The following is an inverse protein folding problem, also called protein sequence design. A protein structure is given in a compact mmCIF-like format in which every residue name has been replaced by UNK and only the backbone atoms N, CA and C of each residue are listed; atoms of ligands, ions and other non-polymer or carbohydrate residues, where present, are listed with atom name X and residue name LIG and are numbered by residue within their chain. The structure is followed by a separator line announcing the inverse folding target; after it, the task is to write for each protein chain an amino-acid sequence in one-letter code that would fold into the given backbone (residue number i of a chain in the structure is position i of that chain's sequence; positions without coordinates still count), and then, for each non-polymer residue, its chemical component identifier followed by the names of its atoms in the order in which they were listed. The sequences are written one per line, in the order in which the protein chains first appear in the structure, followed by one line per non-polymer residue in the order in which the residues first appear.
data_IF_117264713163
#
_entry.id   IF_117264713163
#
_cell.length_a   1.000
_cell.length_b   1.000
_cell.length_c   1.000
_cell.angle_alpha   90.00
_cell.angle_beta   90.00
_cell.angle_gamma   90.00
#
_symmetry.space_group_name_H-M   'P 1'
#
loop_
_entity.id
_entity.type
_entity.pdbx_description
1 polymer ?
#
# COMPACT_ATOMS: atom_id res chain seq x y z
N UNK A 1 -0.24 -9.42 23.14
CA UNK A 1 0.46 -9.89 22.17
C UNK A 1 -0.03 -8.19 21.30
N UNK A 2 0.56 -7.22 20.38
CA UNK A 2 -0.03 -6.55 19.74
C UNK A 2 -0.18 -6.75 18.04
N UNK A 3 -1.26 -6.08 17.25
CA UNK A 3 -0.95 -5.80 15.61
C UNK A 3 -0.58 -4.16 15.67
N UNK A 4 0.30 -4.25 15.13
CA UNK A 4 0.37 -2.79 14.13
C UNK A 4 -0.02 -2.93 13.11
N UNK A 5 -1.07 -2.04 12.66
CA UNK A 5 -1.57 -1.05 11.30
C UNK A 5 -1.06 0.67 10.89
N UNK A 6 -1.20 0.71 9.45
CA UNK A 6 -0.99 1.89 9.14
C UNK A 6 -2.79 2.39 9.14
N UNK A 7 -2.98 3.89 9.38
CA UNK A 7 -3.53 4.66 9.01
C UNK A 7 -4.17 4.55 7.84
N UNK A 8 -5.68 4.73 7.19
CA UNK A 8 -6.04 4.43 5.26
C UNK A 8 -7.22 5.48 5.49
N UNK A 9 -6.14 6.65 4.58
CA UNK A 9 -6.70 7.91 4.50
C UNK A 9 -7.62 7.98 3.13
N UNK A 10 -7.05 6.59 1.81
CA UNK A 10 -7.22 6.82 0.71
C UNK A 10 -8.69 5.99 0.41
N UNK A 11 -8.47 4.86 0.86
CA UNK A 11 -9.37 3.27 0.79
C UNK A 11 -10.28 3.11 1.27
N UNK A 12 -11.27 3.70 1.18
CA UNK A 12 -12.64 3.12 2.30
C UNK A 12 -12.88 1.62 2.52
N UNK A 13 -12.57 1.02 2.20
CA UNK A 13 -12.98 -0.80 2.09
C UNK A 13 -11.36 -0.93 3.04
N UNK A 14 -10.18 -0.70 2.58
CA UNK A 14 -9.23 -0.96 3.46
C UNK A 14 -9.42 -0.15 5.16
N UNK A 15 -9.94 1.30 5.17
CA UNK A 15 -10.33 1.70 6.37
C UNK A 15 -11.36 1.01 7.27
N UNK A 16 -12.02 0.21 6.84
CA UNK A 16 -13.25 -0.57 7.07
C UNK A 16 -12.84 -1.84 7.67
N UNK A 17 -11.55 -2.33 6.67
CA UNK A 17 -11.07 -3.55 6.95
C UNK A 17 -10.12 -3.08 8.58
N UNK A 18 -9.44 -1.94 8.72
CA UNK A 18 -8.90 -1.71 9.70
C UNK A 18 -10.06 -1.81 11.21
N UNK A 19 -10.85 -1.08 10.89
CA UNK A 19 -12.16 -1.32 11.84
C UNK A 19 -12.59 -2.82 12.36
N UNK A 20 -12.95 -3.20 11.44
CA UNK A 20 -13.50 -5.13 11.41
C UNK A 20 -12.28 -5.60 12.20
N UNK A 21 -10.81 -5.03 11.95
CA UNK A 21 -9.68 -6.09 12.61
C UNK A 21 -9.72 -5.95 13.49
N UNK A 22 -10.05 -4.46 14.45
CA UNK A 22 -9.62 -4.09 15.52
C UNK A 22 -11.18 -4.60 15.99
N UNK A 23 -12.11 -4.83 15.93
CA UNK A 23 -13.46 -5.55 16.51
C UNK A 23 -13.18 -7.06 16.85
N UNK A 24 -12.46 -7.71 15.87
CA UNK A 24 -12.85 -8.91 15.63
C UNK A 24 -10.94 -9.63 16.63
N UNK A 25 -10.31 -9.07 16.54
CA UNK A 25 -9.17 -8.85 17.04
C UNK A 25 -9.61 -8.84 18.51
N UNK A 26 -9.66 -7.65 19.32
CA UNK A 26 -9.78 -7.47 20.75
C UNK A 26 -11.59 -7.58 21.00
N UNK A 27 -12.80 -8.54 20.67
CA UNK A 27 -13.55 -9.11 21.62
C UNK A 27 -13.43 -10.48 22.17
N UNK A 28 -13.89 -9.96 23.51
CA UNK A 28 -13.75 -11.71 24.29
C UNK A 28 -14.39 -12.74 23.91
N UNK A 29 -15.49 -12.31 22.56
CA UNK A 29 -16.25 -13.22 22.62
C UNK A 29 -15.31 -14.61 21.05
N UNK A 30 -14.07 -14.39 20.68
CA UNK A 30 -13.45 -15.05 20.25
C UNK A 30 -12.94 -16.49 21.38
N UNK A 31 -12.67 -17.78 20.88
CA UNK A 31 -12.00 -18.63 21.95
C UNK A 31 -10.72 -18.07 21.88
N UNK A 32 -9.66 -17.32 20.98
CA UNK A 32 -8.14 -16.88 21.19
C UNK A 32 -8.09 -15.90 21.72
N UNK A 33 -7.01 -15.72 22.51
CA UNK A 33 -6.65 -14.44 23.56
C UNK A 33 -6.75 -13.06 23.02
N UNK A 34 -7.17 -11.96 23.53
CA UNK A 34 -7.60 -10.82 22.55
C UNK A 34 -5.67 -9.87 22.13
N UNK A 35 -5.88 -9.74 21.04
CA UNK A 35 -5.15 -8.47 20.90
C UNK A 35 -4.93 -7.52 20.27
N UNK A 36 -4.21 -6.70 20.92
CA UNK A 36 -4.28 -4.94 20.90
C UNK A 36 -4.12 -4.70 19.26
N UNK A 37 -5.08 -4.12 18.62
CA UNK A 37 -5.00 -3.28 17.53
C UNK A 37 -4.05 -1.70 17.82
N UNK A 38 -2.69 -2.07 17.35
CA UNK A 38 -2.34 -0.71 17.14
C UNK A 38 -2.24 0.24 16.30
N UNK A 39 -3.03 1.62 15.83
CA UNK A 39 -3.01 2.16 14.63
C UNK A 39 -1.88 3.26 14.56
N UNK A 40 -1.08 3.26 14.06
CA UNK A 40 0.20 3.98 13.36
C UNK A 40 -0.53 5.21 12.42
N UNK A 41 0.03 6.57 12.48
CA UNK A 41 -0.22 7.65 11.81
C UNK A 41 0.73 7.49 10.31
N UNK A 42 -0.09 7.09 8.87
CA UNK A 42 0.57 6.69 7.71
C UNK A 42 1.85 7.66 7.55
N UNK A 43 3.16 7.21 7.14
CA UNK A 43 3.87 8.03 7.00
C UNK A 43 3.87 9.06 5.57
N UNK A 44 4.06 10.59 5.66
CA UNK A 44 3.66 11.74 4.84
C UNK A 44 4.83 12.30 4.04
N UNK A 45 4.61 12.22 2.70
CA UNK A 45 6.05 12.98 2.25
C UNK A 45 5.41 14.06 1.47
N UNK A 46 6.17 15.38 1.27
CA UNK A 46 5.30 16.91 1.48
C UNK A 46 3.96 16.72 1.59
N UNK A 47 3.45 16.25 2.85
CA UNK A 47 2.20 16.45 3.42
C UNK A 47 1.12 15.63 2.80
N UNK A 48 1.47 14.44 1.85
CA UNK A 48 1.13 13.76 0.94
C UNK A 48 0.89 12.02 1.79
N UNK A 49 0.11 11.49 2.14
CA UNK A 49 0.64 10.13 2.80
C UNK A 49 0.57 9.39 1.96
N UNK A 50 1.39 8.72 2.25
CA UNK A 50 2.40 7.49 1.02
C UNK A 50 1.75 6.54 0.83
N UNK A 51 1.27 5.94 -0.95
CA UNK A 51 0.64 4.87 -0.81
C UNK A 51 0.94 4.13 -1.95
N UNK A 52 0.59 2.65 -1.80
CA UNK A 52 1.26 1.48 -2.77
C UNK A 52 0.60 1.86 -4.10
N UNK A 53 -0.42 2.52 -4.43
CA UNK A 53 -0.95 3.23 -5.91
C UNK A 53 -0.01 3.93 -6.10
N UNK A 54 0.49 4.99 -5.43
CA UNK A 54 1.07 6.05 -5.79
C UNK A 54 2.59 5.85 -6.34
N UNK A 55 2.97 4.63 -5.50
CA UNK A 55 4.82 4.00 -6.04
C UNK A 55 4.35 3.73 -7.56
N UNK A 56 3.27 2.50 -7.62
CA UNK A 56 2.77 1.71 -9.07
C UNK A 56 2.42 2.89 -10.04
N UNK A 57 1.91 4.05 -9.91
CA UNK A 57 1.80 4.26 -10.99
C UNK A 57 3.16 5.64 -11.36
N UNK A 58 4.01 5.98 -10.25
CA UNK A 58 5.49 5.82 -10.86
C UNK A 58 6.20 5.24 -11.58
N UNK A 59 6.22 3.69 -10.97
CA UNK A 59 6.61 2.46 -11.58
C UNK A 59 6.27 2.51 -13.40
N UNK A 60 4.96 2.50 -13.23
CA UNK A 60 4.81 2.59 -14.90
C UNK A 60 5.44 3.45 -15.67
N UNK A 61 5.57 4.84 -15.25
CA UNK A 61 6.15 5.84 -15.80
C UNK A 61 7.95 5.52 -15.82
N UNK A 62 8.20 4.50 -15.28
CA UNK A 62 10.01 4.48 -14.60
C UNK A 62 10.77 5.48 -13.96
N UNK A 63 9.61 6.19 -13.25
CA UNK A 63 10.15 7.35 -12.65
C UNK A 63 11.08 6.95 -11.39
N UNK A 64 11.87 6.20 -11.08
CA UNK A 64 12.58 5.61 -10.07
C UNK A 64 12.98 6.98 -9.26
N UNK A 65 13.50 7.97 -9.56
CA UNK A 65 14.10 9.44 -8.82
C UNK A 65 12.72 9.58 -8.53
N UNK A 66 11.73 9.85 -8.73
CA UNK A 66 10.46 10.07 -8.00
C UNK A 66 9.82 9.12 -6.65
N UNK A 67 9.96 7.83 -7.12
CA UNK A 67 9.50 6.64 -5.88
C UNK A 67 10.65 6.64 -4.91
N UNK A 68 12.23 7.41 -5.16
CA UNK A 68 12.92 6.88 -4.38
C UNK A 68 12.46 7.72 -2.87
N UNK A 69 12.15 8.44 -2.98
CA UNK A 69 11.40 8.90 -1.66
C UNK A 69 10.60 8.34 -1.03
N UNK A 70 10.09 7.43 -1.51
CA UNK A 70 8.51 7.51 -0.90
C UNK A 70 8.61 6.03 -0.37
N UNK A 71 9.95 4.90 -0.62
CA UNK A 71 10.22 3.65 -0.14
C UNK A 71 11.94 3.47 0.28
N UNK A 72 11.33 2.31 1.05
CA UNK A 72 12.47 2.35 1.71
C UNK A 72 13.89 1.81 0.79
N UNK A 73 14.66 1.95 0.79
CA UNK A 73 16.33 1.92 -0.38
C UNK A 73 16.79 0.52 -0.54
N UNK A 74 16.05 -0.32 -0.11
CA UNK A 74 15.98 -1.83 0.02
C UNK A 74 14.46 -2.38 -1.09
N UNK A 75 13.76 -1.70 -1.06
CA UNK A 75 12.81 -1.84 -1.83
C UNK A 75 12.82 -1.01 -3.33
N UNK A 76 13.82 0.28 -3.65
CA UNK A 76 14.08 0.92 -4.56
C UNK A 76 14.98 0.43 -5.62
N UNK A 77 16.11 -0.56 -4.61
CA UNK A 77 16.97 -1.28 -5.36
C UNK A 77 15.99 -2.49 -5.95
N UNK A 78 15.33 -3.31 -4.65
CA UNK A 78 14.30 -4.05 -5.76
C UNK A 78 13.64 -3.61 -7.44
N UNK A 79 13.14 -2.73 -6.95
CA UNK A 79 12.07 -1.78 -8.40
C UNK A 79 12.89 -1.49 -9.25
N UNK A 80 14.07 -1.19 -9.47
CA UNK A 80 15.37 -0.67 -9.81
C UNK A 80 15.87 -2.03 -10.84
N UNK A 81 16.12 -2.99 -10.42
CA UNK A 81 16.34 -4.65 -11.08
C UNK A 81 14.70 -4.96 -11.47
N UNK A 82 13.73 -4.57 -11.13
CA UNK A 82 12.59 -5.25 -11.78
C UNK A 82 12.77 -4.43 -13.15
N UNK A 83 12.65 -3.26 -12.88
CA UNK A 83 12.78 -2.28 -14.42
C UNK A 83 13.80 -2.56 -15.68
N UNK A 84 14.88 -2.67 -15.25
CA UNK A 84 15.90 -3.37 -15.95
C UNK A 84 16.00 -4.71 -16.41
N UNK A 85 15.17 -5.89 -15.69
CA UNK A 85 15.05 -7.10 -15.98
C UNK A 85 14.29 -6.99 -17.20
N UNK A 86 12.84 -6.27 -17.31
CA UNK A 86 11.77 -6.16 -18.03
C UNK A 86 11.51 -4.53 -18.83
N UNK A 87 12.50 -4.23 -19.95
CA UNK A 87 12.35 -3.22 -20.12
C UNK A 87 11.17 -2.77 -21.19
N UNK A 88 10.37 -3.64 -21.77
CA UNK A 88 9.45 -3.68 -22.48
C UNK A 88 7.83 -3.90 -22.18
N UNK A 89 7.90 -3.56 -21.02
CA UNK A 89 6.37 -3.99 -20.63
C UNK A 89 5.81 -2.50 -20.49
N UNK A 90 5.63 -1.46 -21.46
CA UNK A 90 5.30 -0.17 -21.57
C UNK A 90 4.07 -0.63 -23.04
N UNK A 91 4.48 -1.36 -24.01
CA UNK A 91 4.02 -1.44 -25.37
C UNK A 91 2.56 -2.28 -25.42
N UNK A 92 3.02 -3.57 -24.41
CA UNK A 92 1.63 -4.84 -24.23
C UNK A 92 1.07 -4.56 -23.16
N UNK A 93 0.64 -3.76 -22.53
CA UNK A 93 -0.42 -3.37 -21.53
C UNK A 93 -1.66 -2.48 -22.28
N UNK A 94 -1.12 -2.22 -23.48
CA UNK A 94 -2.33 -1.19 -23.74
C UNK A 94 -3.77 -1.71 -24.29
N UNK A 95 -3.67 -2.96 -24.58
CA UNK A 95 -5.14 -3.93 -24.66
C UNK A 95 -5.36 -4.71 -23.62
N UNK A 96 -5.70 -3.78 -22.45
CA UNK A 96 -7.56 -4.37 -21.63
C UNK A 96 -7.14 -5.39 -20.73
N UNK A 97 -8.00 -5.13 -19.72
CA UNK A 97 -9.47 -4.20 -19.25
C UNK A 97 -8.96 -3.63 -17.67
N UNK A 98 -9.40 -2.19 -17.79
CA UNK A 98 -9.83 -1.63 -16.71
C UNK A 98 -9.87 -2.65 -15.30
N UNK A 99 -8.92 -2.10 -14.53
CA UNK A 99 -9.26 -2.64 -13.08
C UNK A 99 -9.84 -1.07 -13.03
N UNK A 100 -11.30 -1.85 -12.16
CA UNK A 100 -12.20 -1.01 -11.49
C UNK A 100 -11.17 0.04 -10.64
N UNK A 101 -10.79 0.68 -10.58
CA UNK A 101 -10.36 1.56 -9.50
C UNK A 101 -11.50 1.73 -8.36
N UNK A 102 -11.29 1.63 -7.06
CA UNK A 102 -12.57 1.42 -5.88
C UNK A 102 -12.18 2.17 -5.32
N UNK A 103 -12.95 3.56 -6.27
CA UNK A 103 -12.64 4.78 -5.88
C UNK A 103 -14.51 4.88 -5.31
N UNK A 104 -15.08 4.91 -4.14
CA UNK A 104 -16.14 5.68 -4.22
C UNK A 104 -15.72 6.49 -2.44
#
# INVERSE_FOLDING_TARGET
THRFVGTEPFCTVTAQYNLDMRFWLETPTLPAPPITLVEIERLCFQETPISASWVRKLLVKHDLTAIAPLVPDATLRYLQGMVERHPGSAAARQKAPVLATGEK
#
